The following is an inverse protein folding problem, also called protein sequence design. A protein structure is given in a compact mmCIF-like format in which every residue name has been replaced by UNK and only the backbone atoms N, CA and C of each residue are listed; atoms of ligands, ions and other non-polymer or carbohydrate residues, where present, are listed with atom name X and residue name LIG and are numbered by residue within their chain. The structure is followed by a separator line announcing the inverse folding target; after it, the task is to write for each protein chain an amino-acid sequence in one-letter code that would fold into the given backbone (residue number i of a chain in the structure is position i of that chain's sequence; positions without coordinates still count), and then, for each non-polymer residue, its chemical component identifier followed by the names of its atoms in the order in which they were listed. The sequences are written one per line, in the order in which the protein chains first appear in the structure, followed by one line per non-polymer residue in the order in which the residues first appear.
data_IF_721626318846
#
_entry.id   IF_721626318846
#
_cell.length_a   1.000
_cell.length_b   1.000
_cell.length_c   1.000
_cell.angle_alpha   90.00
_cell.angle_beta   90.00
_cell.angle_gamma   90.00
#
_symmetry.space_group_name_H-M   'P 1'
#
loop_
_entity.id
_entity.type
_entity.pdbx_description
1 polymer ?
#
# COMPACT_ATOMS: atom_id res chain seq x y z
N UNK A 1 2.85 10.87 11.78
CA UNK A 1 4.19 11.39 10.84
C UNK A 1 3.69 13.07 10.55
N UNK A 2 4.59 13.88 10.26
CA UNK A 2 4.73 15.09 9.41
C UNK A 2 4.95 14.58 8.03
N UNK A 3 3.99 15.32 6.69
CA UNK A 3 4.12 14.92 5.03
C UNK A 3 5.33 15.16 4.81
N UNK A 4 5.67 14.41 3.93
CA UNK A 4 7.29 15.03 3.60
C UNK A 4 6.83 15.66 2.46
N UNK A 5 5.93 16.04 1.57
CA UNK A 5 6.08 16.82 0.55
C UNK A 5 5.30 18.16 1.18
N UNK A 6 4.75 18.78 2.54
CA UNK A 6 4.46 19.91 3.18
C UNK A 6 4.60 20.25 4.67
N UNK A 7 4.89 19.18 4.89
CA UNK A 7 5.42 19.52 6.85
C UNK A 7 3.97 19.62 7.49
N UNK A 8 2.93 19.18 6.66
CA UNK A 8 1.41 19.16 7.61
C UNK A 8 1.80 17.83 8.40
N UNK A 9 1.19 18.12 9.58
CA UNK A 9 0.51 16.84 10.85
C UNK A 9 -0.33 15.35 9.58
N UNK A 10 0.11 14.68 9.44
CA UNK A 10 -0.97 13.74 8.53
C UNK A 10 -2.12 12.65 9.93
N UNK A 11 -2.84 12.36 9.38
CA UNK A 11 -3.95 11.85 9.70
C UNK A 11 -3.09 10.32 10.14
N UNK A 12 -3.52 9.64 11.56
CA UNK A 12 -3.13 8.18 10.96
C UNK A 12 -4.35 7.49 10.70
N UNK A 13 -4.37 6.39 10.42
CA UNK A 13 -5.62 5.36 9.53
C UNK A 13 -5.09 3.69 9.20
N UNK A 14 -5.98 3.71 8.40
CA UNK A 14 -6.04 1.95 8.16
C UNK A 14 -6.88 2.12 6.99
N UNK A 15 -6.15 1.33 5.72
CA UNK A 15 -6.36 1.25 4.49
C UNK A 15 -6.85 -0.22 4.64
N UNK A 16 -8.21 -0.21 4.16
CA UNK A 16 -9.33 -1.34 4.56
C UNK A 16 -9.02 -2.24 2.96
N UNK A 17 -8.62 -3.21 2.64
CA UNK A 17 -8.78 -4.01 1.88
C UNK A 17 -8.79 -5.68 1.72
N UNK A 18 -9.43 -6.40 1.36
CA UNK A 18 -9.04 -7.70 0.51
C UNK A 18 -8.10 -8.29 0.33
N UNK A 19 -7.40 -7.68 -1.51
CA UNK A 19 -6.30 -7.85 -1.99
C UNK A 19 -6.03 -6.91 -2.17
N UNK A 20 -4.43 -6.17 -2.08
CA UNK A 20 -3.52 -5.17 -2.60
C UNK A 20 -2.64 -5.73 -3.61
N UNK A 21 -1.71 -5.17 -4.66
CA UNK A 21 -0.79 -4.93 -5.06
C UNK A 21 -0.15 -3.52 -5.32
N UNK A 22 1.18 -3.02 -4.87
CA UNK A 22 1.60 -2.01 -5.57
C UNK A 22 2.85 -2.55 -6.51
N UNK A 23 2.45 -2.00 -7.87
CA UNK A 23 3.15 -2.52 -8.86
C UNK A 23 3.48 -1.43 -9.44
N UNK A 24 4.52 -1.44 -10.62
CA UNK A 24 5.17 -0.23 -11.75
C UNK A 24 4.04 -0.80 -12.84
N UNK A 25 3.50 -1.66 -12.95
CA UNK A 25 2.67 -2.20 -13.75
C UNK A 25 1.11 -2.04 -13.43
N UNK A 26 0.29 -1.39 -14.49
CA UNK A 26 -0.97 -1.58 -14.14
C UNK A 26 -1.83 -2.80 -14.47
N UNK A 27 -2.14 -3.59 -13.35
CA UNK A 27 -3.29 -4.91 -13.72
C UNK A 27 -4.74 -4.77 -14.35
N UNK A 28 -4.94 -4.83 -15.60
CA UNK A 28 -6.50 -4.82 -15.55
C UNK A 28 -7.56 -5.58 -14.84
N UNK A 29 -6.74 -6.85 -14.75
CA UNK A 29 -8.19 -8.12 -14.74
C UNK A 29 -7.83 -8.79 -13.42
N UNK A 30 -6.14 -8.92 -12.59
CA UNK A 30 -5.87 -9.77 -11.28
C UNK A 30 -4.93 -9.20 -10.81
N UNK A 31 -4.98 -9.13 -9.53
CA UNK A 31 -3.65 -8.45 -8.51
C UNK A 31 -3.09 -9.37 -8.13
N UNK A 32 -3.14 -10.71 -9.41
CA UNK A 32 -1.46 -11.76 -8.73
C UNK A 32 -0.62 -11.29 -9.65
N UNK A 33 0.75 -11.01 -8.84
CA UNK A 33 2.13 -10.78 -9.84
C UNK A 33 2.83 -12.24 -10.94
N UNK A 34 2.83 -12.18 -11.54
CA UNK A 34 3.63 -12.89 -12.40
C UNK A 34 4.98 -12.75 -12.35
N UNK A 35 6.36 -13.26 -13.02
CA UNK A 35 7.52 -13.68 -12.46
C UNK A 35 8.23 -12.30 -13.00
N UNK A 36 7.78 -11.77 -13.80
CA UNK A 36 8.40 -10.28 -14.49
C UNK A 36 7.97 -9.37 -13.64
N UNK A 37 7.08 -9.38 -12.96
CA UNK A 37 6.71 -8.69 -11.67
C UNK A 37 7.20 -7.48 -10.77
N UNK A 38 7.31 -6.34 -11.08
CA UNK A 38 7.81 -5.84 -9.45
C UNK A 38 6.84 -5.25 -8.73
N UNK A 39 6.82 -5.49 -7.34
CA UNK A 39 6.03 -4.67 -6.40
C UNK A 39 6.95 -4.40 -5.07
N UNK A 40 6.21 -3.14 -4.59
CA UNK A 40 6.78 -2.74 -3.31
C UNK A 40 5.73 -3.39 -2.23
N UNK A 41 4.72 -3.82 -2.67
CA UNK A 41 3.52 -4.21 -1.36
C UNK A 41 3.14 -4.76 -2.11
N UNK A 42 2.79 -6.53 -1.44
CA UNK A 42 1.84 -7.43 -2.05
C UNK A 42 1.44 -8.11 -0.62
N UNK A 43 -0.26 -7.93 -0.87
CA UNK A 43 -1.20 -8.80 0.17
C UNK A 43 -1.97 -9.82 -0.61
N UNK A 44 -1.58 -10.93 0.46
CA UNK A 44 -2.30 -12.26 -0.23
C UNK A 44 -3.94 -12.54 0.28
N UNK A 45 -4.78 -13.31 -0.21
CA UNK A 45 -6.61 -12.90 0.11
C UNK A 45 -6.14 -13.76 1.58
N UNK A 46 -7.30 -12.88 2.14
CA UNK A 46 -7.17 -13.03 3.32
C UNK A 46 -8.40 -14.03 3.57
N UNK A 47 -8.21 -14.94 4.37
CA UNK A 47 -9.18 -16.12 4.80
C UNK A 47 -10.55 -15.68 5.25
N UNK A 48 -10.41 -14.77 6.21
CA UNK A 48 -11.43 -14.53 7.32
C UNK A 48 -11.93 -13.39 7.01
N UNK A 49 -11.03 -11.81 6.98
CA UNK A 49 -11.00 -10.68 7.30
C UNK A 49 -10.20 -9.83 6.50
N UNK A 50 -11.06 -8.66 5.59
CA UNK A 50 -10.24 -7.91 5.22
C UNK A 50 -8.50 -7.85 5.69
N UNK A 51 -7.62 -6.76 4.99
CA UNK A 51 -6.73 -6.55 5.50
C UNK A 51 -6.72 -5.14 6.31
N UNK A 52 -6.28 -4.78 7.17
CA UNK A 52 -5.91 -3.50 7.48
C UNK A 52 -4.41 -2.68 7.75
N UNK A 53 -4.22 -2.35 6.70
CA UNK A 53 -2.74 -1.81 6.36
C UNK A 53 -2.62 0.10 7.44
N UNK A 54 -1.79 -0.03 8.41
CA UNK A 54 -1.63 0.99 9.12
C UNK A 54 -0.97 1.83 7.89
N UNK A 55 -1.62 3.32 7.86
CA UNK A 55 -1.09 4.35 7.05
C UNK A 55 -1.46 5.85 7.53
N UNK A 56 -0.79 6.60 6.68
CA UNK A 56 -0.96 8.43 7.12
C UNK A 56 -1.47 9.13 5.70
N UNK A 57 -2.55 9.88 5.92
CA UNK A 57 -3.26 10.52 4.68
C UNK A 57 -2.41 11.80 5.53
N UNK A 58 -2.20 12.95 4.21
CA UNK A 58 -2.05 14.25 4.29
C UNK A 58 -3.33 14.90 3.73
N UNK A 59 -3.71 15.52 4.93
CA UNK A 59 -5.11 16.11 4.96
C UNK A 59 -5.12 17.41 3.45
N UNK A 60 -4.00 17.84 3.62
CA UNK A 60 -3.16 18.86 2.59
C UNK A 60 -3.21 18.44 1.13
N UNK A 61 -2.03 17.37 0.82
CA UNK A 61 -1.68 17.03 -0.57
C UNK A 61 -2.15 16.24 -1.00
N UNK A 62 -3.29 15.20 -0.14
CA UNK A 62 -4.06 14.27 -0.46
C UNK A 62 -3.84 12.59 -0.76
N UNK A 63 -2.27 12.92 -0.45
CA UNK A 63 -1.45 11.59 -0.44
C UNK A 63 -1.54 10.63 0.43
N UNK A 64 -1.79 9.48 0.47
CA UNK A 64 -1.72 8.38 1.24
C UNK A 64 0.47 8.04 1.69
N UNK A 65 0.47 7.84 2.70
CA UNK A 65 1.70 6.62 3.32
C UNK A 65 1.89 5.78 3.44
N UNK A 66 2.23 4.82 3.20
CA UNK A 66 1.87 3.47 3.66
C UNK A 66 3.64 2.72 3.62
N UNK A 67 4.16 2.63 4.72
CA UNK A 67 5.64 1.73 5.74
C UNK A 67 4.80 0.34 4.87
N UNK A 68 5.91 -0.16 3.88
CA UNK A 68 5.63 -1.30 3.42
C UNK A 68 7.07 -2.39 4.03
N UNK A 69 7.79 -1.83 5.06
CA UNK A 69 8.90 -3.02 5.47
C UNK A 69 8.41 -3.96 6.23
N UNK A 70 6.87 -4.36 6.16
CA UNK A 70 6.57 -5.06 6.86
C UNK A 70 5.94 -6.16 6.19
N UNK A 71 5.99 -6.17 4.86
CA UNK A 71 4.79 -6.74 3.93
C UNK A 71 5.92 -7.68 2.93
N UNK A 72 5.23 -8.20 2.16
CA UNK A 72 5.98 -9.11 0.92
C UNK A 72 6.03 -7.93 0.10
N UNK A 73 7.25 -7.64 -0.70
CA UNK A 73 7.93 -7.12 -1.12
C UNK A 73 9.42 -7.90 -2.31
N UNK A 74 8.86 -7.37 -3.69
CA UNK A 74 10.56 -7.89 -4.44
C UNK A 74 11.64 -6.68 -5.18
N UNK A 75 11.45 -5.47 -4.33
CA UNK A 75 12.42 -4.65 -4.37
C UNK A 75 13.65 -4.85 -3.56
N UNK A 76 14.49 -5.03 -4.84
CA UNK A 76 16.25 -5.33 -4.97
C UNK A 76 16.73 -3.59 -4.48
#
# INVERSE_FOLDING_TARGET
MKCPFCDTQMLQGYLNCSMMIWSERKHKISLLPDSEEKYALKLEQPMLSPHHIESYCCPKCKRLIIDTSKYDHNLE
#
